data_IF_599321943186
#
_entry.id   IF_599321943186
#
_cell.length_a   1.000
_cell.length_b   1.000
_cell.length_c   1.000
_cell.angle_alpha   90.00
_cell.angle_beta   90.00
_cell.angle_gamma   90.00
#
_symmetry.space_group_name_H-M   'P 1'
#
loop_
_entity.id
_entity.type
_entity.pdbx_description
1 polymer ?
#
# COMPACT_ATOMS: atom_id res chain seq x y z
N UNK A 1 -3.64 -5.41 -14.72
CA UNK A 1 -3.43 -4.78 -13.36
C UNK A 1 -3.09 -5.65 -12.18
N UNK A 2 -2.48 -6.91 -12.32
CA UNK A 2 -2.46 -7.66 -11.40
C UNK A 2 -1.60 -7.77 -10.47
N UNK A 3 -0.99 -6.67 -9.79
CA UNK A 3 -0.12 -6.42 -8.57
C UNK A 3 -1.69 -5.82 -7.46
N UNK A 4 -2.29 -4.62 -8.64
CA UNK A 4 -3.20 -3.83 -7.76
C UNK A 4 -4.42 -4.50 -7.55
N UNK A 5 -4.82 -5.62 -8.13
CA UNK A 5 -6.02 -6.69 -7.81
C UNK A 5 -5.51 -7.32 -6.67
N UNK A 6 -4.46 -8.16 -6.51
CA UNK A 6 -3.91 -8.81 -5.26
C UNK A 6 -3.20 -8.63 -4.57
N UNK A 7 -2.84 -7.39 -4.78
CA UNK A 7 -2.41 -6.60 -3.17
C UNK A 7 -2.67 -5.36 -2.32
N UNK A 8 -3.12 -4.21 -3.32
CA UNK A 8 -3.21 -3.03 -2.82
C UNK A 8 -4.62 -2.30 -2.62
N UNK A 9 -5.10 -3.27 -3.61
CA UNK A 9 -7.13 -3.23 -3.66
C UNK A 9 -7.93 -4.06 -2.70
N UNK A 10 -7.51 -5.20 -2.67
CA UNK A 10 -7.88 -6.24 -0.91
C UNK A 10 -8.03 -5.55 0.03
N UNK A 11 -6.68 -4.99 0.50
CA UNK A 11 -6.47 -4.03 1.53
C UNK A 11 -7.04 -2.83 1.75
N UNK A 12 -7.22 -2.02 0.45
CA UNK A 12 -8.00 -0.95 0.57
C UNK A 12 -9.51 -1.11 0.81
N UNK A 13 -10.03 -1.59 0.21
CA UNK A 13 -11.54 -2.34 0.44
C UNK A 13 -11.75 -2.58 1.54
N UNK A 14 -11.25 -3.70 2.72
CA UNK A 14 -11.34 -3.82 3.40
C UNK A 14 -11.50 -2.58 4.43
N UNK A 15 -10.42 -2.10 4.85
CA UNK A 15 -10.46 -0.86 5.40
C UNK A 15 -11.87 0.22 4.96
N UNK A 16 -11.56 0.36 4.06
CA UNK A 16 -12.87 1.19 3.96
C UNK A 16 -14.25 0.51 4.25
N UNK A 17 -14.17 -0.81 4.30
CA UNK A 17 -15.11 -1.42 4.94
C UNK A 17 -15.47 -1.29 6.69
N UNK A 18 -14.11 -0.86 6.89
CA UNK A 18 -14.00 -1.04 8.39
C UNK A 18 -14.27 0.62 8.49
N UNK A 19 -14.73 1.50 7.76
CA UNK A 19 -14.78 2.87 7.99
C UNK A 19 -13.40 3.79 8.33
N UNK A 20 -12.59 2.63 7.75
CA UNK A 20 -11.08 3.87 8.19
C UNK A 20 -11.15 4.98 7.04
N UNK A 21 -10.50 6.26 6.92
CA UNK A 21 -10.28 7.35 6.52
C UNK A 21 -9.49 6.81 5.16
N UNK A 22 -9.96 7.66 3.91
CA UNK A 22 -9.03 7.45 2.51
C UNK A 22 -7.53 7.57 2.84
N UNK A 23 -7.11 8.49 3.66
CA UNK A 23 -5.58 8.54 4.09
C UNK A 23 -4.77 7.40 4.21
N UNK A 24 -6.00 6.64 5.35
CA UNK A 24 -5.15 5.31 6.49
C UNK A 24 -5.18 4.21 5.05
N UNK A 25 -6.47 4.31 4.52
CA UNK A 25 -6.49 3.30 3.35
C UNK A 25 -5.39 3.02 1.97
N UNK A 26 -4.88 3.99 1.75
CA UNK A 26 -3.38 4.86 0.96
C UNK A 26 -2.71 4.16 2.02
N UNK A 27 -2.16 4.93 2.71
CA UNK A 27 -0.87 4.45 3.62
C UNK A 27 -0.35 3.14 3.74
N UNK A 28 -1.34 2.43 4.43
CA UNK A 28 -1.66 0.74 4.60
C UNK A 28 -1.45 0.07 3.56
N UNK A 29 -2.58 0.70 2.25
CA UNK A 29 -1.64 -0.05 0.37
C UNK A 29 -0.37 0.04 0.27
N UNK A 30 0.09 1.25 0.22
CA UNK A 30 1.15 1.73 0.23
C UNK A 30 2.43 0.11 0.99
N UNK A 31 1.89 0.02 2.16
CA UNK A 31 2.97 -0.21 2.79
C UNK A 31 2.50 -2.35 2.57
N UNK A 32 1.59 -2.56 2.12
CA UNK A 32 1.53 -3.74 1.37
C UNK A 32 2.40 -3.97 0.00
N UNK A 33 2.84 -2.82 -0.55
CA UNK A 33 3.19 -2.87 -1.95
C UNK A 33 5.08 -2.94 -1.72
N UNK A 34 5.17 -2.16 -0.66
CA UNK A 34 6.23 -2.25 -0.15
C UNK A 34 7.04 -3.24 0.20
N UNK A 35 5.53 -4.23 1.42
CA UNK A 35 6.21 -5.38 1.62
C UNK A 35 6.06 -6.35 1.08
N UNK A 36 5.34 -6.59 -0.24
CA UNK A 36 5.29 -7.92 -1.52
C UNK A 36 6.16 -7.84 -2.46
N UNK A 37 5.84 -6.39 -2.87
CA UNK A 37 6.12 -5.75 -4.52
C UNK A 37 7.32 -4.64 -4.78
N UNK A 38 8.21 -4.08 -3.54
CA UNK A 38 9.68 -3.54 -3.76
C UNK A 38 10.73 -4.37 -4.24
N UNK A 39 11.33 -3.78 -5.14
CA UNK A 39 12.65 -4.92 -5.14
C UNK A 39 13.45 -4.73 -4.02
N UNK A 40 13.82 -3.32 -3.62
CA UNK A 40 14.66 -3.40 -2.45
C UNK A 40 14.24 -4.56 -1.68
N UNK A 41 15.24 -5.64 -1.10
CA UNK A 41 14.71 -6.55 0.00
C UNK A 41 14.53 -6.10 1.06
N UNK A 42 15.40 -4.75 1.93
CA UNK A 42 15.71 -4.32 2.93
C UNK A 42 14.19 -3.98 2.60
N UNK A 43 13.79 -2.80 2.05
CA UNK A 43 12.15 -2.14 2.05
C UNK A 43 11.08 -3.25 2.25
N UNK A 44 11.12 -4.33 1.58
CA UNK A 44 10.34 -5.36 1.85
C UNK A 44 10.37 -5.93 3.33
N UNK A 45 11.68 -6.29 4.02
CA UNK A 45 11.44 -6.41 5.39
C UNK A 45 11.36 -5.69 6.36
N UNK A 46 11.41 -4.12 5.98
CA UNK A 46 11.20 -3.21 7.23
C UNK A 46 9.72 -3.20 7.27
N UNK A 47 8.94 -2.86 5.75
CA UNK A 47 7.57 -3.24 5.39
C UNK A 47 6.84 -4.33 6.21
N UNK A 48 7.18 -5.42 5.79
CA UNK A 48 6.94 -6.22 6.55
C UNK A 48 7.21 -6.18 7.69
N UNK A 49 7.77 -6.10 9.10
CA UNK A 49 7.76 -5.80 10.25
C UNK A 49 7.17 -4.61 11.14
N UNK A 50 7.09 -3.53 10.23
CA UNK A 50 6.12 -2.80 10.41
C UNK A 50 4.05 -3.19 10.36
N UNK A 51 4.20 -3.66 9.33
CA UNK A 51 2.90 -4.84 8.93
C UNK A 51 2.56 -5.63 10.26
N UNK A 52 3.12 -6.30 10.96
CA UNK A 52 3.72 -7.37 11.73
C UNK A 52 3.28 -6.56 13.57
N UNK A 53 3.56 -5.14 13.44
CA UNK A 53 3.28 -4.45 14.47
C UNK A 53 1.59 -3.99 13.91
N UNK A 54 1.07 -4.31 13.31
CA UNK A 54 -0.08 -3.36 12.80
C UNK A 54 -0.09 -2.33 11.73
N UNK A 55 0.46 -2.37 11.32
CA UNK A 55 1.10 -0.95 10.36
C UNK A 55 0.96 0.46 10.57
N UNK A 56 -0.12 0.67 9.83
CA UNK A 56 -0.62 2.23 9.81
C UNK A 56 -1.72 2.30 10.96
N UNK A 57 -2.12 1.15 11.46
CA UNK A 57 -3.24 0.71 12.24
C UNK A 57 -2.84 0.52 13.99
N UNK A 58 -1.35 0.43 13.97
CA UNK A 58 -0.15 0.14 15.07
C UNK A 58 -0.11 1.02 15.60
N UNK A 59 0.16 1.05 17.05
CA UNK A 59 0.52 1.96 18.14
C UNK A 59 1.44 2.70 17.48
N UNK A 60 1.57 4.12 16.96
CA UNK A 60 2.20 5.41 16.44
C UNK A 60 3.08 4.42 14.93
N UNK A 61 1.83 3.89 14.34
CA UNK A 61 1.74 2.95 12.89
C UNK A 61 1.92 4.47 12.19
N UNK A 62 1.65 5.88 12.03
CA UNK A 62 2.16 6.93 11.09
C UNK A 62 3.46 7.26 11.27
N UNK A 63 4.01 7.80 12.15
CA UNK A 63 4.63 7.98 12.88
C UNK A 63 6.02 7.09 12.48
N UNK A 64 5.96 5.36 12.52
CA UNK A 64 6.63 4.53 11.92
C UNK A 64 6.52 4.20 10.35
N UNK A 65 5.46 4.71 10.08
CA UNK A 65 5.63 4.98 8.07
C UNK A 65 6.46 6.44 7.79
N UNK A 66 6.44 7.44 8.72
CA UNK A 66 7.20 8.48 8.74
C UNK A 66 9.02 8.29 8.57
N UNK A 67 9.25 7.48 9.72
CA UNK A 67 10.60 6.75 9.87
C UNK A 67 11.10 5.94 8.74
N UNK A 68 10.27 4.67 8.51
CA UNK A 68 10.31 4.05 7.13
C UNK A 68 10.55 4.92 5.76
N UNK A 69 9.87 6.61 5.68
CA UNK A 69 10.16 7.28 4.48
C UNK A 69 11.56 7.53 4.21
N UNK A 70 11.67 8.11 5.89
CA UNK A 70 13.59 8.94 5.74
C UNK A 70 14.48 7.68 5.67
N UNK A 71 14.25 6.23 6.17
CA UNK A 71 14.89 5.33 5.99
C UNK A 71 15.33 5.20 4.38
N UNK A 72 14.45 5.01 3.32
CA UNK A 72 14.35 4.75 2.29
C UNK A 72 14.62 5.83 1.38
N UNK A 73 14.86 6.70 1.89
CA UNK A 73 15.13 7.93 0.98
C UNK A 73 16.82 8.13 1.20
N UNK A 74 17.50 7.87 2.64
CA UNK A 74 18.65 7.79 3.49
C UNK A 74 19.55 6.79 2.47
N UNK A 75 18.88 5.56 2.14
CA UNK A 75 19.50 4.43 1.31
C UNK A 75 18.41 4.76 -0.12
N UNK A 76 18.41 5.99 -0.48
CA UNK A 76 18.27 6.43 -1.91
C UNK A 76 17.42 5.32 -2.94
N UNK A 77 16.55 4.15 -1.52
CA UNK A 77 15.55 3.40 -2.75
C UNK A 77 14.42 4.08 -3.33
N UNK A 78 14.37 4.07 -4.88
CA UNK A 78 13.51 4.57 -5.47
C UNK A 78 12.65 3.42 -5.68
N UNK A 79 11.40 3.57 -5.77
CA UNK A 79 10.42 2.91 -6.59
C UNK A 79 9.34 3.67 -7.59
N UNK A 80 9.83 3.64 -8.93
CA UNK A 80 8.96 4.32 -9.44
C UNK A 80 7.48 4.50 -10.20
N UNK A 81 7.61 3.05 -9.94
CA UNK A 81 5.71 2.19 -10.21
C UNK A 81 4.85 2.45 -9.07
N UNK A 82 5.39 3.26 -7.75
CA UNK A 82 4.66 2.74 -6.46
C UNK A 82 3.84 3.96 -6.49
N UNK A 83 3.81 5.25 -7.32
CA UNK A 83 2.96 6.21 -7.22
C UNK A 83 1.84 5.73 -8.33
N UNK A 84 2.00 4.67 -9.66
CA UNK A 84 0.96 4.93 -11.02
C UNK A 84 0.19 3.48 -9.99
N UNK A 85 0.73 2.46 -9.31
CA UNK A 85 0.01 1.15 -8.29
C UNK A 85 -0.60 2.00 -7.40
N UNK A 86 -0.46 2.94 -6.45
CA UNK A 86 -1.35 3.75 -5.59
C UNK A 86 -2.44 4.99 -6.69
N UNK A 87 -1.93 5.54 -7.40
CA UNK A 87 -2.93 6.20 -8.14
C UNK A 87 -4.04 5.23 -8.48
N UNK A 88 -4.14 4.12 -9.29
CA UNK A 88 -4.94 3.08 -9.92
C UNK A 88 -5.57 2.28 -8.72
N UNK A 89 -4.72 1.87 -7.57
CA UNK A 89 -6.05 1.53 -6.85
C UNK A 89 -7.33 2.72 -6.37
N UNK A 90 -6.51 3.50 -5.69
CA UNK A 90 -7.45 4.72 -5.49
C UNK A 90 -8.68 4.34 -6.84
N UNK A 91 -8.16 5.02 -7.79
CA UNK A 91 -8.81 4.61 -8.93
C UNK A 91 -10.23 3.52 -8.94
N UNK A 92 -9.46 2.51 -9.07
CA UNK A 92 -10.73 0.96 -8.91
C UNK A 92 -11.28 0.83 -7.57
N UNK A 93 -11.01 1.64 -6.80
CA UNK A 93 -11.59 1.44 -5.59
C UNK A 93 -13.17 1.65 -5.91
N UNK A 94 -13.01 3.46 -6.33
CA UNK A 94 -14.34 3.97 -6.91
C UNK A 94 -14.82 4.10 -8.02
N UNK A 95 -13.87 3.47 -8.94
CA UNK A 95 -14.75 2.88 -9.98
C UNK A 95 -14.32 1.40 -10.32
N UNK A 96 -14.85 0.29 -9.79
CA UNK A 96 -14.46 -0.81 -9.97
C UNK A 96 -14.44 -1.43 -11.03
N UNK A 97 -13.60 -2.48 -11.69
CA UNK A 97 -13.89 -2.48 -12.99
C UNK A 97 -15.54 -3.14 -13.14
N UNK A 98 -15.96 -2.46 -14.54
CA UNK A 98 -17.27 -2.75 -14.61
C UNK A 98 -17.62 -4.47 -14.87
N UNK A 99 -18.83 -4.83 -15.05
CA UNK A 99 -19.06 -6.07 -15.34
C UNK A 99 -18.08 -6.42 -16.68
N UNK A 100 -17.32 -7.84 -16.34
CA UNK A 100 -16.63 -7.85 -17.95
C UNK A 100 -17.61 -8.48 -19.09
N UNK A 101 -18.24 -7.97 -19.54
CA UNK A 101 -18.98 -8.14 -20.82
C UNK A 101 -17.65 -8.90 -21.85
N UNK A 102 -18.19 -10.47 -21.58
CA UNK A 102 -17.56 -11.07 -22.70
C UNK A 102 -18.89 -10.82 -24.46
N UNK A 103 -17.67 -10.81 -25.25
CA UNK A 103 -18.86 -10.51 -26.55
C UNK A 103 -19.47 -12.31 -26.86
#
# INVERSE_FOLDING_TARGET
FYTVRSVSLPVYRRLRRDNHSHSVCLQQALLHLLAWKSESPWARQQAQRLLWQGGVLGEKGEFALLTLDDELRERQIVWPALRSLLAVTGFLVRFPAGPVFSD
#
